data_IF_980992889388
#
_entry.id   IF_980992889388
#
_cell.length_a   1.000
_cell.length_b   1.000
_cell.length_c   1.000
_cell.angle_alpha   90.00
_cell.angle_beta   90.00
_cell.angle_gamma   90.00
#
_symmetry.space_group_name_H-M   'P 1'
#
loop_
_entity.id
_entity.type
_entity.pdbx_description
1 polymer ?
#
# COMPACT_ATOMS: atom_id res chain seq x y z
N UNK A 1 13.75 -12.92 0.46
CA UNK A 1 13.19 -13.59 -0.52
C UNK A 1 12.53 -12.97 -0.98
N UNK A 2 12.27 -11.97 -2.63
CA UNK A 2 11.17 -11.66 -3.24
C UNK A 2 10.14 -12.52 -3.46
N UNK A 3 8.59 -11.85 -3.10
CA UNK A 3 7.27 -12.55 -2.99
C UNK A 3 6.41 -11.12 -4.15
N UNK A 4 6.13 -12.17 -5.17
CA UNK A 4 5.03 -11.47 -6.21
C UNK A 4 4.38 -11.32 -5.72
N UNK A 5 3.47 -9.93 -5.84
CA UNK A 5 2.07 -10.04 -4.97
C UNK A 5 0.95 -9.37 -6.31
N UNK A 6 -0.33 -9.89 -6.00
CA UNK A 6 -1.30 -8.98 -6.95
C UNK A 6 -2.37 -8.09 -6.42
N UNK A 7 -2.47 -8.82 -4.99
CA UNK A 7 -3.67 -8.33 -4.18
C UNK A 7 -3.27 -8.02 -2.38
N UNK A 8 -4.15 -7.29 -1.97
CA UNK A 8 -3.79 -7.33 -0.87
C UNK A 8 -3.86 -9.01 0.18
N UNK A 9 -4.68 -9.43 -0.30
CA UNK A 9 -4.90 -10.80 0.67
C UNK A 9 -3.72 -11.33 0.48
N UNK A 10 -2.82 -11.59 -0.58
CA UNK A 10 -1.58 -11.94 -1.04
C UNK A 10 -0.63 -11.89 0.01
N UNK A 11 -0.79 -10.95 0.67
CA UNK A 11 0.03 -10.64 1.81
C UNK A 11 -0.01 -11.31 3.77
N UNK A 12 -1.24 -12.28 3.39
CA UNK A 12 -1.08 -12.73 4.39
C UNK A 12 -0.30 -13.97 4.36
N UNK A 13 0.28 -14.00 5.41
CA UNK A 13 1.41 -15.12 5.62
C UNK A 13 2.56 -14.68 5.55
N UNK A 14 2.77 -13.74 5.06
CA UNK A 14 4.22 -13.44 4.64
C UNK A 14 4.79 -12.71 6.00
N UNK A 15 6.54 -13.14 6.18
CA UNK A 15 7.38 -12.82 7.29
C UNK A 15 8.06 -11.71 6.72
N UNK A 16 7.99 -10.78 7.61
CA UNK A 16 8.37 -8.98 7.42
C UNK A 16 10.02 -9.49 7.24
N UNK A 17 10.58 -10.28 7.78
CA UNK A 17 12.58 -10.29 8.40
C UNK A 17 12.61 -10.71 7.47
N UNK A 18 12.07 -11.52 6.38
CA UNK A 18 12.86 -12.91 5.33
C UNK A 18 12.17 -12.04 4.15
N UNK A 19 11.14 -11.74 3.43
CA UNK A 19 10.27 -11.59 3.02
C UNK A 19 10.24 -10.08 2.23
N UNK A 20 10.44 -9.82 1.21
CA UNK A 20 10.20 -8.62 0.93
C UNK A 20 8.84 -8.33 -0.23
N UNK A 21 8.54 -7.73 -0.48
CA UNK A 21 7.19 -7.51 -1.85
C UNK A 21 7.71 -6.88 -2.60
N UNK A 22 6.81 -7.66 -3.65
CA UNK A 22 7.53 -6.74 -5.23
C UNK A 22 5.64 -6.99 -5.86
N UNK A 23 4.99 -5.73 -6.14
CA UNK A 23 4.16 -5.43 -6.61
C UNK A 23 3.88 -5.87 -8.25
N UNK A 24 2.85 -6.44 -8.60
CA UNK A 24 2.84 -6.56 -10.33
C UNK A 24 2.31 -5.55 -10.79
N UNK A 25 3.41 -5.87 -12.60
CA UNK A 25 2.51 -4.11 -13.36
C UNK A 25 1.46 -4.42 -14.17
N UNK A 26 0.77 -5.31 -13.42
CA UNK A 26 -0.88 -5.07 -14.18
C UNK A 26 -1.64 -4.59 -12.97
N UNK A 27 -0.90 -4.04 -11.67
CA UNK A 27 -1.85 -3.95 -11.29
C UNK A 27 -1.93 -2.18 -11.12
N UNK A 28 -2.98 -1.80 -11.06
CA UNK A 28 -3.35 0.19 -10.91
C UNK A 28 -3.74 0.59 -9.96
N UNK A 29 -3.39 1.73 -10.04
CA UNK A 29 -2.91 2.82 -8.69
C UNK A 29 -3.77 2.67 -7.52
N UNK A 30 -4.98 2.41 -7.91
CA UNK A 30 -6.02 2.29 -6.15
C UNK A 30 -5.95 1.29 -5.71
N UNK A 31 -5.64 0.10 -6.17
CA UNK A 31 -5.05 -1.70 -5.27
C UNK A 31 -3.52 -1.66 -5.65
N UNK A 32 -3.13 -0.43 -6.08
CA UNK A 32 -1.36 -0.47 -5.12
C UNK A 32 -1.77 0.41 -4.28
N UNK A 33 -2.35 0.93 -4.01
CA UNK A 33 -2.37 2.04 -2.60
C UNK A 33 -2.83 0.75 -1.67
N UNK A 34 -3.99 0.64 -1.67
CA UNK A 34 -4.61 -0.62 -0.69
C UNK A 34 -3.35 -1.56 -0.20
N UNK A 35 -2.64 -2.11 -1.20
CA UNK A 35 -1.57 -3.39 -1.10
C UNK A 35 -0.19 -3.02 -0.26
N UNK A 36 -0.19 -0.89 -0.35
CA UNK A 36 0.59 -0.77 0.27
C UNK A 36 0.26 -0.32 1.70
N UNK A 37 -0.47 0.43 1.90
CA UNK A 37 -1.17 0.60 3.28
C UNK A 37 -1.65 -1.02 3.95
N UNK A 38 -1.64 -1.55 3.40
CA UNK A 38 -1.75 -3.53 4.23
C UNK A 38 -0.23 -3.67 4.55
N UNK A 39 0.85 -4.00 3.70
CA UNK A 39 2.32 -4.04 3.56
C UNK A 39 2.75 -3.65 4.70
N UNK A 40 2.33 -2.08 5.38
CA UNK A 40 2.82 -0.99 5.98
C UNK A 40 2.43 -1.26 7.38
N UNK A 41 1.15 -2.01 7.42
CA UNK A 41 0.25 -2.15 8.60
C UNK A 41 0.58 -3.83 9.05
N UNK A 42 1.94 -4.85 8.14
CA UNK A 42 2.42 -5.64 8.76
C UNK A 42 3.94 -5.75 8.18
N UNK A 43 3.67 -4.41 8.46
CA UNK A 43 5.65 -4.14 8.65
C UNK A 43 6.39 -4.89 7.39
N UNK A 44 6.08 -5.33 5.95
CA UNK A 44 6.49 -6.14 5.31
C UNK A 44 7.02 -4.94 4.22
N UNK A 45 8.25 -4.97 3.85
CA UNK A 45 9.21 -4.17 2.71
C UNK A 45 8.89 -4.55 1.70
N UNK A 46 8.01 -3.09 1.26
CA UNK A 46 7.55 -2.88 -0.50
C UNK A 46 8.78 -2.75 -1.41
N UNK A 47 9.30 -3.41 -2.53
CA UNK A 47 10.53 -2.92 -3.37
C UNK A 47 10.19 -1.78 -4.66
N UNK A 48 8.93 -1.74 -4.82
CA UNK A 48 8.77 -1.06 -5.94
C UNK A 48 7.17 -0.21 -5.63
N UNK A 49 7.28 0.75 -4.22
CA UNK A 49 5.80 1.28 -4.01
C UNK A 49 5.40 1.84 -5.15
N UNK A 50 5.83 2.49 -6.38
CA UNK A 50 5.27 3.39 -7.26
C UNK A 50 5.40 4.76 -6.89
N UNK A 51 5.01 5.63 -7.55
CA UNK A 51 5.15 6.74 -7.31
C UNK A 51 3.85 7.81 -6.80
N UNK A 52 3.63 7.99 -5.61
CA UNK A 52 3.42 8.71 -4.49
C UNK A 52 2.28 9.53 -4.77
N UNK A 53 2.17 10.31 -5.90
CA UNK A 53 1.33 11.52 -6.65
C UNK A 53 -0.22 11.28 -6.34
N UNK A 54 -0.46 9.83 -6.30
CA UNK A 54 -2.24 9.77 -6.37
C UNK A 54 -2.42 9.75 -4.40
N UNK A 55 -1.59 10.61 -3.57
CA UNK A 55 -2.24 10.15 -2.27
C UNK A 55 -3.25 11.49 -2.32
N UNK A 56 -4.45 11.30 -2.85
CA UNK A 56 -5.36 12.30 -2.90
C UNK A 56 -5.46 13.10 -2.05
N UNK A 57 -5.46 14.76 -2.39
CA UNK A 57 -5.95 15.78 -1.67
C UNK A 57 -7.05 16.04 -1.18
N UNK A 58 -7.69 14.85 -1.49
CA UNK A 58 -8.92 14.09 -1.13
C UNK A 58 -9.16 13.88 0.59
N UNK A 59 -8.41 12.82 0.85
CA UNK A 59 -7.96 12.28 1.98
C UNK A 59 -7.90 13.97 3.34
N UNK A 60 -7.05 14.41 2.63
CA UNK A 60 -6.41 15.61 3.77
C UNK A 60 -8.06 16.66 4.20
N UNK A 61 -8.87 16.85 2.95
CA UNK A 61 -9.95 17.80 2.97
C UNK A 61 -11.41 17.43 4.29
N UNK A 62 -11.07 16.30 4.04
CA UNK A 62 -12.22 15.40 5.14
C UNK A 62 -11.96 15.88 6.60
N UNK A 63 -10.96 15.97 6.78
CA UNK A 63 -10.51 15.79 8.67
C UNK A 63 -10.37 17.29 8.55
N UNK A 64 -10.26 18.42 7.55
CA UNK A 64 -9.96 19.64 7.71
C UNK A 64 -11.79 20.70 8.08
N UNK A 65 -12.46 19.64 7.21
CA UNK A 65 -13.94 20.28 7.59
C UNK A 65 -14.53 19.67 9.13
N UNK A 66 -13.96 19.33 9.23
CA UNK A 66 -14.79 18.82 11.26
C UNK A 66 -14.22 19.31 12.17
N UNK A 67 -13.42 20.49 12.13
CA UNK A 67 -13.11 21.37 13.10
C UNK A 67 -13.82 22.62 13.40
N UNK A 68 -14.57 22.56 12.12
CA UNK A 68 -15.65 24.25 12.33
C UNK A 68 -17.22 23.58 12.94
N UNK A 69 -16.84 23.62 14.50
CA UNK A 69 -18.43 23.59 15.64
C UNK A 69 -17.37 23.90 16.86
#
# INVERSE_FOLDING_TARGET
>A
EEVLVHRPADLEGLDAEIQAVRIGSSVGGRKRQSIIAEADAKFLRVLNPGTTEEIGEEDLFTDLDLEED
#
